data_IF_465454538401
#
_entry.id   IF_465454538401
#
_cell.length_a   1.000
_cell.length_b   1.000
_cell.length_c   1.000
_cell.angle_alpha   90.00
_cell.angle_beta   90.00
_cell.angle_gamma   90.00
#
_symmetry.space_group_name_H-M   'P 1'
#
loop_
_entity.id
_entity.type
_entity.pdbx_description
1 polymer ?
#
# COMPACT_ATOMS: atom_id res chain seq x y z
N UNK A 1 49.08 -2.82 33.42
CA UNK A 1 48.79 -2.61 31.73
C UNK A 1 47.64 -3.53 32.11
N UNK A 2 47.31 -4.64 32.54
CA UNK A 2 45.75 -4.88 32.29
C UNK A 2 45.22 -3.85 32.74
N UNK A 3 44.74 -3.00 33.58
CA UNK A 3 43.60 -2.16 33.67
C UNK A 3 43.62 -0.65 32.48
N UNK A 4 44.42 -0.80 31.95
CA UNK A 4 44.73 0.24 30.87
C UNK A 4 44.10 -0.29 28.99
N UNK A 5 44.23 -1.76 29.06
CA UNK A 5 43.94 -2.43 28.16
C UNK A 5 41.90 -2.57 28.00
N UNK A 6 41.75 -2.70 29.54
CA UNK A 6 40.15 -2.78 29.63
C UNK A 6 39.52 -1.49 29.10
N UNK A 7 40.27 -0.33 29.72
CA UNK A 7 39.96 1.16 29.26
C UNK A 7 40.03 1.19 27.64
N UNK A 8 41.03 1.12 26.88
CA UNK A 8 40.95 1.01 25.96
C UNK A 8 39.54 0.30 25.02
N UNK A 9 39.41 -0.70 25.35
CA UNK A 9 38.58 -1.98 24.82
C UNK A 9 37.14 -1.05 25.33
N UNK A 10 37.17 -0.79 26.41
CA UNK A 10 35.87 -0.28 26.43
C UNK A 10 35.32 1.45 25.57
N UNK A 11 36.21 1.76 25.53
CA UNK A 11 36.48 3.46 24.80
C UNK A 11 35.92 2.98 23.43
N UNK A 12 36.56 2.30 22.22
CA UNK A 12 36.44 1.38 21.45
C UNK A 12 34.92 0.63 20.81
N UNK A 13 34.40 0.33 22.21
CA UNK A 13 33.32 -0.02 22.56
C UNK A 13 32.22 0.82 22.44
N UNK A 14 32.39 2.25 23.21
CA UNK A 14 31.81 3.68 22.74
C UNK A 14 31.29 4.23 21.55
N UNK A 15 32.84 4.21 20.83
CA UNK A 15 32.55 4.40 19.43
C UNK A 15 31.84 4.13 18.32
N UNK A 16 31.31 2.78 18.40
CA UNK A 16 31.13 1.56 16.99
C UNK A 16 29.51 2.05 18.27
N UNK A 17 29.13 1.69 19.12
CA UNK A 17 28.18 1.43 19.88
C UNK A 17 26.60 2.22 19.64
N UNK A 18 26.10 3.22 18.50
CA UNK A 18 26.11 4.40 18.11
C UNK A 18 24.76 4.57 16.95
N UNK A 19 24.62 3.61 16.20
CA UNK A 19 23.94 3.44 14.97
C UNK A 19 22.16 4.33 14.81
N UNK A 20 22.56 5.55 14.24
CA UNK A 20 21.08 6.34 14.53
C UNK A 20 19.88 5.74 14.02
N UNK A 21 18.68 5.06 15.07
CA UNK A 21 17.94 4.39 15.33
C UNK A 21 16.79 5.48 14.80
N UNK A 22 16.33 4.99 13.50
CA UNK A 22 15.30 5.54 12.42
C UNK A 22 14.15 5.67 12.80
N UNK A 23 13.31 6.44 13.14
CA UNK A 23 12.13 6.18 13.74
C UNK A 23 11.24 7.03 12.49
N UNK A 24 10.01 6.29 11.68
CA UNK A 24 9.25 6.84 10.80
C UNK A 24 7.64 7.36 11.91
N UNK A 25 6.88 8.12 11.21
CA UNK A 25 6.15 8.97 12.17
C UNK A 25 4.66 7.73 11.58
N UNK A 26 4.68 7.05 10.39
CA UNK A 26 3.18 6.64 9.95
C UNK A 26 3.89 5.27 9.50
N UNK A 27 5.36 4.63 10.28
CA UNK A 27 5.52 2.88 9.48
C UNK A 27 5.97 2.49 10.84
N UNK A 28 5.05 1.54 10.85
CA UNK A 28 5.42 1.32 12.43
C UNK A 28 6.61 0.19 12.32
N UNK A 29 7.21 -0.49 13.45
CA UNK A 29 8.48 -1.18 13.29
C UNK A 29 7.92 -2.60 12.69
N UNK A 30 7.08 -3.06 12.98
CA UNK A 30 6.29 -4.00 12.36
C UNK A 30 5.92 -4.71 10.93
N UNK A 31 5.72 -3.50 10.17
CA UNK A 31 5.05 -2.75 9.11
C UNK A 31 6.42 -3.68 8.02
N UNK A 32 5.17 -4.49 7.29
CA UNK A 32 6.46 -5.48 6.23
C UNK A 32 7.02 -4.20 5.11
N UNK A 33 7.20 -2.71 5.08
CA UNK A 33 8.07 -1.87 4.21
C UNK A 33 8.96 -1.52 5.12
N UNK A 34 8.84 -1.35 6.65
CA UNK A 34 9.93 -0.43 7.66
C UNK A 34 11.14 -0.73 7.21
N UNK A 35 11.62 -2.72 7.08
CA UNK A 35 12.94 -2.37 6.63
C UNK A 35 13.69 -2.15 5.23
N UNK A 36 12.67 -2.15 4.57
CA UNK A 36 12.97 -1.37 3.18
C UNK A 36 13.27 -0.21 2.90
N UNK A 37 12.40 0.83 3.71
CA UNK A 37 12.37 1.80 4.05
C UNK A 37 13.65 2.86 4.52
N UNK A 38 14.36 1.96 5.91
CA UNK A 38 15.33 2.23 6.44
C UNK A 38 16.44 1.98 5.90
N UNK A 39 16.53 1.42 4.90
CA UNK A 39 17.42 0.76 4.12
C UNK A 39 17.95 2.13 2.86
N UNK A 40 16.89 2.04 2.17
CA UNK A 40 16.67 2.93 1.47
C UNK A 40 17.20 4.98 2.05
N UNK A 41 16.80 4.77 3.08
CA UNK A 41 17.22 6.07 4.04
C UNK A 41 18.76 5.98 4.33
N UNK A 42 19.03 5.13 4.47
CA UNK A 42 20.43 4.59 5.18
C UNK A 42 21.12 5.04 3.99
N UNK A 43 21.01 4.83 2.58
CA UNK A 43 21.60 4.39 1.14
C UNK A 43 21.20 5.87 0.32
N UNK A 44 20.73 7.00 0.97
CA UNK A 44 20.43 8.37 0.67
C UNK A 44 19.98 8.10 -0.62
N UNK A 45 18.93 7.63 -0.66
CA UNK A 45 18.03 7.14 -1.89
C UNK A 45 16.51 8.17 -1.95
N UNK A 46 16.18 8.06 -0.48
CA UNK A 46 14.93 8.82 0.12
C UNK A 46 15.24 9.14 1.35
N UNK A 47 15.12 10.96 1.01
CA UNK A 47 15.77 11.76 2.11
C UNK A 47 15.34 11.76 3.19
N UNK A 48 16.27 12.18 4.60
CA UNK A 48 15.85 11.92 5.68
C UNK A 48 14.49 13.33 5.99
N UNK A 49 14.56 14.38 5.59
CA UNK A 49 13.57 15.71 5.70
C UNK A 49 12.02 15.06 6.26
N UNK A 50 11.75 14.16 5.79
CA UNK A 50 10.33 13.75 6.21
C UNK A 50 10.05 11.93 6.58
N UNK A 51 10.22 11.74 7.75
CA UNK A 51 10.36 10.75 8.48
C UNK A 51 8.14 10.47 8.01
N UNK A 52 7.95 10.70 7.77
CA UNK A 52 5.73 10.42 7.28
C UNK A 52 6.06 10.40 5.43
N UNK A 53 5.87 8.95 5.42
CA UNK A 53 5.78 7.80 3.92
C UNK A 53 4.42 8.15 3.40
N UNK A 54 3.56 8.37 4.02
CA UNK A 54 2.50 8.36 3.59
C UNK A 54 1.80 6.88 2.50
N UNK A 55 1.92 6.19 2.53
CA UNK A 55 2.07 4.77 2.04
C UNK A 55 0.92 4.63 1.25
N UNK A 56 -0.23 5.01 1.72
CA UNK A 56 -1.67 4.70 1.64
C UNK A 56 -1.71 5.37 0.12
N UNK A 57 -1.03 6.38 -0.11
CA UNK A 57 -0.98 7.95 -1.47
C UNK A 57 -0.79 7.47 -2.52
N UNK A 58 -1.00 7.89 -3.60
CA UNK A 58 -0.84 7.55 -4.35
C UNK A 58 0.63 8.02 -4.61
N UNK A 59 1.95 7.64 -5.80
CA UNK A 59 2.95 8.50 -5.90
C UNK A 59 2.91 8.81 -7.56
N UNK A 60 3.21 10.21 -8.22
CA UNK A 60 2.68 10.58 -9.21
C UNK A 60 3.99 9.18 -9.99
N UNK A 61 4.04 8.77 -11.45
CA UNK A 61 5.13 8.53 -12.24
C UNK A 61 6.23 9.10 -12.54
N UNK A 62 6.25 10.49 -12.42
CA UNK A 62 7.54 11.02 -12.38
C UNK A 62 7.85 11.81 -11.26
N UNK A 63 7.43 11.34 -10.23
CA UNK A 63 8.26 10.88 -8.38
C UNK A 63 8.62 9.82 -8.52
N UNK A 64 7.85 8.84 -8.80
CA UNK A 64 8.71 7.41 -9.27
C UNK A 64 9.96 7.40 -9.62
N UNK A 65 9.93 7.95 -10.97
CA UNK A 65 11.03 8.08 -11.89
C UNK A 65 12.57 8.89 -11.19
N UNK A 66 12.01 9.87 -10.70
CA UNK A 66 13.03 10.72 -9.97
C UNK A 66 13.75 10.03 -8.88
N UNK A 67 12.82 9.31 -8.18
CA UNK A 67 13.25 8.18 -7.06
C UNK A 67 13.95 7.05 -7.44
N UNK A 68 13.84 6.41 -8.42
CA UNK A 68 14.19 5.35 -8.99
C UNK A 68 15.87 6.15 -10.23
N UNK A 69 15.60 7.20 -10.55
CA UNK A 69 17.05 7.62 -11.01
C UNK A 69 17.80 8.13 -9.45
N UNK A 70 17.77 8.67 -8.37
CA UNK A 70 18.81 8.41 -7.27
C UNK A 70 19.00 7.28 -7.00
N UNK A 71 18.48 6.18 -6.88
CA UNK A 71 18.71 4.91 -6.37
C UNK A 71 20.07 4.46 -7.09
N UNK A 72 19.83 5.02 -8.68
CA UNK A 72 20.57 4.40 -9.94
C UNK A 72 22.08 5.07 -9.72
N UNK A 73 22.00 6.57 -9.01
CA UNK A 73 23.11 7.43 -9.27
C UNK A 73 23.68 6.97 -7.87
N UNK A 74 22.93 6.70 -6.14
CA UNK A 74 24.28 5.60 -5.47
C UNK A 74 24.82 4.40 -6.22
N UNK A 75 24.53 3.78 -6.45
CA UNK A 75 24.31 2.37 -7.45
C UNK A 75 25.80 2.57 -8.17
N UNK A 76 25.66 3.79 -9.06
CA UNK A 76 27.32 4.35 -9.86
C UNK A 76 27.74 4.86 -9.13
N UNK A 77 27.67 5.35 -8.38
CA UNK A 77 29.11 6.12 -7.56
C UNK A 77 29.62 4.91 -6.71
N UNK A 78 29.22 3.88 -6.38
CA UNK A 78 29.34 2.51 -6.07
C UNK A 78 30.16 1.40 -6.64
N UNK A 79 30.80 1.90 -7.72
CA UNK A 79 31.07 1.10 -9.39
C UNK A 79 30.81 0.03 -9.31
N UNK A 80 28.79 -0.44 -9.28
CA UNK A 80 28.83 -1.57 -9.25
C UNK A 80 29.33 -2.14 -10.92
N UNK A 81 29.49 -3.42 -10.05
CA UNK A 81 30.66 -4.56 -11.26
C UNK A 81 29.03 -4.27 -12.98
N UNK A 82 29.71 -4.01 -13.79
CA UNK A 82 28.90 -4.34 -15.03
C UNK A 82 27.78 -5.56 -15.61
N UNK A 83 28.02 -6.54 -14.64
CA UNK A 83 27.14 -7.70 -14.21
C UNK A 83 26.16 -7.34 -13.83
N UNK A 84 26.10 -6.42 -12.38
CA UNK A 84 24.73 -6.44 -11.32
C UNK A 84 24.14 -5.48 -12.08
N UNK A 85 24.78 -3.90 -13.25
CA UNK A 85 23.76 -3.42 -14.02
C UNK A 85 22.67 -4.32 -15.11
N UNK A 86 23.06 -5.50 -15.64
CA UNK A 86 22.73 -6.38 -16.80
C UNK A 86 21.59 -7.19 -15.91
N UNK A 87 21.79 -7.26 -14.79
CA UNK A 87 20.95 -7.94 -13.59
C UNK A 87 19.84 -6.95 -13.79
N UNK A 88 19.70 -5.71 -13.18
CA UNK A 88 19.32 -5.01 -13.21
C UNK A 88 18.11 -4.13 -14.12
N UNK A 89 18.80 -4.61 -15.42
CA UNK A 89 18.14 -4.28 -16.65
C UNK A 89 17.08 -5.61 -16.76
N UNK A 90 17.91 -6.80 -16.32
CA UNK A 90 16.61 -7.60 -16.37
C UNK A 90 15.13 -7.75 -15.61
N UNK A 91 15.97 -7.38 -14.01
CA UNK A 91 14.72 -7.41 -13.39
C UNK A 91 14.18 -6.22 -13.73
N UNK A 92 13.88 -5.01 -14.31
CA UNK A 92 13.38 -3.84 -14.72
C UNK A 92 12.36 -4.24 -15.71
N UNK A 93 13.05 -4.87 -16.80
CA UNK A 93 12.23 -5.48 -17.95
C UNK A 93 11.18 -6.57 -17.45
N UNK A 94 11.56 -7.33 -16.78
CA UNK A 94 10.43 -8.36 -15.73
C UNK A 94 9.81 -7.82 -15.20
N UNK A 95 9.90 -6.82 -14.36
CA UNK A 95 8.86 -6.00 -13.73
C UNK A 95 8.24 -4.78 -14.10
N UNK A 96 8.16 -4.15 -15.45
CA UNK A 96 7.78 -4.45 -16.51
C UNK A 96 6.69 -4.55 -17.12
N UNK A 97 7.22 -6.42 -17.32
CA UNK A 97 6.36 -7.60 -18.24
C UNK A 97 5.32 -7.16 -16.95
N UNK A 98 5.67 -7.66 -15.74
CA UNK A 98 4.97 -8.17 -14.60
C UNK A 98 3.56 -6.89 -13.75
N UNK A 99 3.83 -5.91 -14.56
CA UNK A 99 3.49 -4.81 -14.17
C UNK A 99 2.15 -4.64 -15.18
N UNK A 100 2.55 -5.38 -16.23
CA UNK A 100 1.84 -5.16 -17.70
C UNK A 100 0.35 -6.82 -16.70
N UNK A 101 0.90 -7.49 -16.00
CA UNK A 101 0.23 -9.08 -15.87
C UNK A 101 -0.54 -8.70 -14.64
N UNK A 102 -0.03 -8.07 -13.52
CA UNK A 102 -0.72 -7.66 -12.65
C UNK A 102 -1.66 -6.20 -12.95
N UNK A 103 -0.95 -6.04 -14.06
CA UNK A 103 -2.21 -4.52 -14.32
C UNK A 103 -3.50 -5.60 -15.11
N UNK A 104 -4.96 -5.65 -13.78
CA UNK A 104 -6.48 -5.82 -13.94
C UNK A 104 -6.57 -6.47 -14.64
N UNK A 105 -6.77 -7.52 -14.13
CA UNK A 105 -7.63 -8.69 -14.70
C UNK A 105 -8.98 -8.21 -14.88
N UNK A 106 -9.25 -7.38 -16.09
CA UNK A 106 -10.44 -6.76 -16.36
C UNK A 106 -11.79 -7.83 -16.19
N UNK A 107 -11.77 -8.80 -16.97
CA UNK A 107 -12.54 -9.95 -17.51
C UNK A 107 -13.18 -10.43 -15.98
N UNK A 108 -12.34 -10.57 -14.90
CA UNK A 108 -12.60 -10.83 -13.53
C UNK A 108 -12.98 -9.70 -12.94
N UNK A 109 -12.80 -8.21 -13.30
CA UNK A 109 -13.38 -7.46 -12.43
C UNK A 109 -14.44 -7.33 -13.42
N UNK A 110 -14.37 -7.32 -14.31
CA UNK A 110 -15.89 -6.94 -15.24
C UNK A 110 -17.06 -7.77 -14.75
N UNK A 111 -16.86 -9.30 -14.81
CA UNK A 111 -17.60 -10.61 -14.41
C UNK A 111 -18.34 -9.96 -12.64
N UNK A 112 -17.30 -9.57 -11.90
CA UNK A 112 -17.85 -9.47 -10.65
C UNK A 112 -19.08 -7.75 -10.79
N UNK A 113 -18.57 -7.16 -11.71
CA UNK A 113 -19.25 -5.92 -11.76
C UNK A 113 -20.78 -6.25 -12.45
N UNK A 114 -20.74 -7.34 -13.41
CA UNK A 114 -22.19 -7.86 -13.92
C UNK A 114 -22.64 -8.48 -13.02
N UNK A 115 -22.24 -9.63 -11.85
CA UNK A 115 -22.70 -10.19 -11.00
C UNK A 115 -23.40 -9.29 -10.18
N UNK A 116 -22.63 -8.43 -9.70
CA UNK A 116 -23.33 -6.69 -9.02
C UNK A 116 -24.48 -6.35 -9.72
N UNK A 117 -24.51 -6.25 -10.54
CA UNK A 117 -25.61 -5.35 -11.64
C UNK A 117 -26.91 -6.34 -11.60
N UNK A 118 -26.48 -7.71 -11.90
CA UNK A 118 -27.88 -8.76 -12.14
C UNK A 118 -27.98 -8.47 -10.13
N UNK A 119 -27.27 -8.54 -9.14
CA UNK A 119 -27.46 -8.43 -8.12
C UNK A 119 -29.03 -7.21 -7.89
N UNK A 120 -28.03 -6.04 -8.04
CA UNK A 120 -28.78 -5.00 -8.09
C UNK A 120 -30.53 -4.92 -8.59
N UNK A 121 -30.54 -5.52 -10.22
CA UNK A 121 -31.65 -5.82 -10.58
C UNK A 121 -32.36 -6.61 -9.76
N UNK A 122 -32.18 -7.64 -8.89
CA UNK A 122 -32.75 -8.87 -8.24
C UNK A 122 -33.32 -7.83 -6.51
N UNK A 123 -32.51 -7.07 -6.36
CA UNK A 123 -32.93 -6.34 -5.06
C UNK A 123 -33.95 -5.16 -5.65
N UNK A 124 -33.79 -4.41 -6.46
CA UNK A 124 -34.75 -3.66 -7.09
C UNK A 124 -35.98 -4.24 -7.30
N UNK A 125 -36.18 -5.32 -7.91
CA UNK A 125 -37.67 -6.11 -8.32
C UNK A 125 -38.06 -6.53 -6.54
N UNK A 126 -37.21 -7.22 -5.73
CA UNK A 126 -37.90 -7.44 -4.70
C UNK A 126 -38.25 -6.34 -3.37
N UNK A 127 -37.25 -5.13 -4.37
CA UNK A 127 -38.05 -3.98 -3.85
C UNK A 127 -39.76 -3.18 -4.16
N UNK A 128 -39.58 -3.19 -5.33
CA UNK A 128 -40.69 -2.83 -6.47
C UNK A 128 -41.93 -4.02 -5.78
N UNK A 129 -42.23 -5.24 -5.96
CA UNK A 129 -42.73 -5.81 -5.19
C UNK A 129 -43.12 -5.73 -3.55
N UNK A 130 -42.18 -5.91 -2.71
CA UNK A 130 -42.03 -5.16 -1.28
C UNK A 130 -43.36 -4.19 -1.03
N UNK A 131 -43.23 -2.91 -2.04
CA UNK A 131 -44.16 -1.68 -2.17
C UNK A 131 -45.23 -1.89 -2.72
N UNK A 132 -45.50 -2.84 -3.38
CA UNK A 132 -46.86 -3.35 -4.09
C UNK A 132 -47.69 -3.94 -2.69
N UNK A 133 -46.87 -4.68 -1.93
CA UNK A 133 -47.85 -5.54 -0.53
C UNK A 133 -47.94 -4.43 -0.25
N UNK A 134 -47.19 -3.37 0.84
CA UNK A 134 -47.11 -2.10 1.03
C UNK A 134 -48.71 -1.48 1.03
N UNK A 135 -48.25 -1.51 -0.08
CA UNK A 135 -49.41 -0.09 -0.65
C UNK A 135 -50.83 -1.22 -0.97
N UNK A 136 -50.90 -2.62 -0.63
CA UNK A 136 -51.96 -2.97 -0.92
C UNK A 136 -52.55 -3.67 0.65
N UNK A 137 -51.68 -3.75 1.46
CA UNK A 137 -52.14 -4.13 2.70
C UNK A 137 -52.47 -2.80 3.77
N UNK A 138 -51.54 -1.33 3.41
CA UNK A 138 -52.54 -0.29 3.46
C UNK A 138 -54.05 0.00 3.09
N UNK A 139 -54.03 0.17 1.81
CA UNK A 139 -55.79 -0.05 1.41
C UNK A 139 -56.73 -1.45 2.11
N UNK A 140 -55.86 -2.24 2.88
CA UNK A 140 -56.79 -3.42 3.51
C UNK A 140 -57.20 -2.55 5.17
N UNK A 141 -56.03 -2.34 5.05
CA UNK A 141 -56.35 -1.52 6.80
C UNK A 141 -57.44 -0.33 6.65
N UNK A 142 -57.09 0.67 5.64
CA UNK A 142 -58.38 1.76 5.19
C UNK A 142 -59.47 1.09 5.09
N UNK A 143 -60.01 0.11 4.66
CA UNK A 143 -61.26 -0.79 4.61
C UNK A 143 -61.43 -1.15 5.52
N UNK A 144 -60.74 -2.07 6.53
CA UNK A 144 -61.12 -2.30 8.21
C UNK A 144 -61.16 -1.36 9.26
N UNK A 145 -60.06 -0.29 9.18
CA UNK A 145 -60.76 1.04 10.15
C UNK A 145 -62.51 1.69 9.60
N UNK A 146 -62.63 1.92 8.32
CA UNK A 146 -63.84 2.48 7.92
C UNK A 146 -65.02 1.36 8.65
N UNK A 147 -64.76 -0.07 8.53
CA UNK A 147 -65.92 -0.60 8.72
C UNK A 147 -65.60 -0.94 9.96
N UNK A 148 -64.96 -0.72 11.19
CA UNK A 148 -65.06 -0.62 12.84
C UNK A 148 -65.27 0.52 13.11
N UNK A 149 -65.59 1.57 12.24
CA UNK A 149 -65.82 3.18 12.41
C UNK A 149 -64.61 3.44 13.58
N UNK A 150 -63.48 3.38 13.28
CA UNK A 150 -61.99 4.20 13.72
C UNK A 150 -62.00 4.91 12.76
#
# INVERSE_FOLDING_TARGET
>A
MKKIIVIYFTLIALAYGQGKELIFEDVPKNHWAYKAIQNLVNEGVISEESFLFKGEFPVSRYSFAEGLNRAFNTLNEKKANRGDLVILESLVYEFSRELTKIGFDTDLFNGKIENMRVDIEVIRQKNDETQKQVNELRKRIEVLEKNVGI
#
